data_IF_809061038948
#
_entry.id   IF_809061038948
#
_cell.length_a   1.000
_cell.length_b   1.000
_cell.length_c   1.000
_cell.angle_alpha   90.00
_cell.angle_beta   90.00
_cell.angle_gamma   90.00
#
_symmetry.space_group_name_H-M   'P 1'
#
loop_
_entity.id
_entity.type
_entity.pdbx_description
1 polymer ?
#
# COMPACT_ATOMS: atom_id res chain seq x y z
N UNK A 1 -22.47 -4.12 -0.20
CA UNK A 1 -21.26 -3.28 -0.30
C UNK A 1 -19.86 -3.64 -0.49
N UNK A 2 -19.70 -4.41 -1.69
CA UNK A 2 -18.20 -5.03 -1.84
C UNK A 2 -17.36 -4.71 -3.17
N UNK A 3 -17.93 -3.61 -3.62
CA UNK A 3 -17.49 -3.18 -5.16
C UNK A 3 -16.58 -1.74 -4.78
N UNK A 4 -16.56 -1.33 -3.53
CA UNK A 4 -15.45 -0.09 -3.43
C UNK A 4 -14.49 -0.67 -3.19
N UNK A 5 -13.39 -1.44 -2.33
CA UNK A 5 -12.26 -2.01 -2.68
C UNK A 5 -12.09 -2.19 -4.57
N UNK A 6 -12.70 -2.52 -5.26
CA UNK A 6 -12.44 -2.16 -6.45
C UNK A 6 -11.72 -1.38 -6.84
N UNK A 7 -12.21 -0.16 -6.74
CA UNK A 7 -11.53 0.96 -7.33
C UNK A 7 -10.19 1.05 -6.82
N UNK A 8 -9.26 1.83 -7.80
CA UNK A 8 -8.03 2.45 -7.29
C UNK A 8 -7.95 3.33 -6.05
N UNK A 9 -9.06 4.08 -6.24
CA UNK A 9 -9.26 5.15 -5.23
C UNK A 9 -9.31 4.42 -3.58
N UNK A 10 -10.18 3.24 -3.66
CA UNK A 10 -10.06 2.74 -2.16
C UNK A 10 -8.96 2.17 -2.26
N UNK A 11 -8.16 1.31 -3.00
CA UNK A 11 -7.14 0.67 -2.46
C UNK A 11 -6.08 1.69 -1.61
N UNK A 12 -6.03 3.13 -2.74
CA UNK A 12 -5.19 4.10 -2.02
C UNK A 12 -5.34 4.46 -0.99
N UNK A 13 -6.75 4.55 -0.39
CA UNK A 13 -7.46 5.04 0.95
C UNK A 13 -6.95 4.16 2.08
N UNK A 14 -7.15 2.81 1.62
CA UNK A 14 -6.21 1.80 2.63
C UNK A 14 -5.26 2.09 2.45
N UNK A 15 -4.43 2.10 1.67
CA UNK A 15 -2.99 2.18 1.79
C UNK A 15 -2.35 2.92 2.56
N UNK A 16 -3.20 4.61 2.81
CA UNK A 16 -2.89 5.42 3.41
C UNK A 16 -3.15 5.45 4.59
N UNK A 17 -4.35 4.55 5.34
CA UNK A 17 -4.55 4.22 6.42
C UNK A 17 -3.69 3.44 7.18
N UNK A 18 -3.23 2.00 5.94
CA UNK A 18 -2.47 0.84 6.77
C UNK A 18 -1.52 1.93 6.96
N UNK A 19 -0.57 2.51 6.27
CA UNK A 19 0.58 3.35 6.34
C UNK A 19 0.83 4.43 7.64
N UNK A 20 -0.62 4.46 7.89
CA UNK A 20 -0.39 5.69 9.18
C UNK A 20 -0.38 4.86 10.35
N UNK A 21 -0.83 3.80 10.39
CA UNK A 21 -1.33 2.63 11.70
C UNK A 21 0.21 1.96 11.82
N UNK A 22 0.71 0.89 10.35
CA UNK A 22 1.49 -0.01 10.40
C UNK A 22 3.62 0.71 10.13
N UNK A 23 3.22 1.60 9.20
CA UNK A 23 4.59 2.17 8.74
C UNK A 23 5.20 3.21 9.48
N UNK A 24 6.55 2.97 9.36
CA UNK A 24 7.22 4.70 9.66
C UNK A 24 7.53 5.26 9.00
N UNK A 25 7.28 6.68 9.02
CA UNK A 25 7.38 7.52 8.46
C UNK A 25 6.36 7.76 7.64
N UNK A 26 6.22 9.27 6.98
CA UNK A 26 5.12 9.93 6.31
C UNK A 26 4.79 9.66 5.34
N UNK A 27 3.60 9.15 4.96
CA UNK A 27 2.96 8.81 3.64
C UNK A 27 3.75 9.65 2.59
N UNK A 28 3.96 9.04 1.47
CA UNK A 28 4.75 9.54 0.50
C UNK A 28 3.86 9.11 -0.63
N UNK A 29 4.45 8.94 -2.21
CA UNK A 29 4.25 9.01 -3.33
C UNK A 29 3.96 7.25 -3.38
N UNK A 30 2.48 6.85 -4.07
CA UNK A 30 2.13 5.91 -4.60
C UNK A 30 2.85 5.41 -5.94
N UNK A 31 4.11 4.14 -5.82
CA UNK A 31 4.96 4.50 -7.64
C UNK A 31 4.21 3.48 -8.32
N UNK A 32 3.41 2.36 -7.59
CA UNK A 32 2.51 1.50 -8.38
C UNK A 32 1.12 0.89 -7.89
N UNK A 33 -0.07 0.99 -8.96
CA UNK A 33 -1.04 0.57 -8.42
C UNK A 33 -1.64 -0.58 -9.53
N UNK A 34 -1.59 -2.31 -9.09
CA UNK A 34 -1.67 -3.41 -10.36
C UNK A 34 -2.59 -4.16 -9.78
N UNK A 35 -3.63 -4.38 -10.50
CA UNK A 35 -4.67 -5.56 -10.12
C UNK A 35 -4.25 -6.78 -10.55
N UNK A 36 -4.38 -7.71 -9.89
CA UNK A 36 -4.05 -9.42 -9.77
C UNK A 36 -4.56 -10.12 -9.41
N UNK A 37 -5.57 -10.74 -10.19
CA UNK A 37 -7.22 -11.59 -9.83
C UNK A 37 -8.13 -11.19 -8.77
N UNK A 38 -7.50 -11.72 -7.60
CA UNK A 38 -7.94 -11.53 -6.64
C UNK A 38 -7.67 -10.52 -5.64
N UNK A 39 -6.24 -10.05 -5.95
CA UNK A 39 -5.81 -8.71 -5.35
C UNK A 39 -5.62 -7.87 -5.33
N UNK A 40 -5.35 -6.55 -5.51
CA UNK A 40 -4.71 -5.35 -5.84
C UNK A 40 -3.28 -5.49 -5.21
N UNK A 41 -1.74 -5.00 -6.01
CA UNK A 41 -0.80 -4.79 -5.53
C UNK A 41 -0.67 -3.33 -5.42
N UNK A 42 -0.23 -2.55 -4.51
CA UNK A 42 0.09 -1.24 -4.51
C UNK A 42 1.07 -0.98 -4.13
N UNK A 43 2.28 -0.31 -4.34
CA UNK A 43 3.42 0.31 -4.10
C UNK A 43 3.75 1.76 -3.56
N UNK A 44 4.14 1.85 -2.32
CA UNK A 44 4.28 3.08 -2.37
C UNK A 44 5.62 3.60 -1.37
N UNK A 45 5.80 5.25 -1.01
CA UNK A 45 6.97 4.96 -0.15
C UNK A 45 6.67 5.68 1.06
N UNK A 46 7.57 5.80 2.01
CA UNK A 46 7.29 6.40 3.33
C UNK A 46 8.67 7.15 3.32
N UNK A 47 8.33 8.97 4.11
CA UNK A 47 9.58 9.28 3.94
C UNK A 47 9.85 9.37 5.41
N UNK A 48 11.43 9.11 6.15
CA UNK A 48 11.93 9.94 7.33
C UNK A 48 12.44 10.97 7.39
N UNK A 49 12.91 11.18 8.54
CA UNK A 49 13.84 12.78 7.90
C UNK A 49 15.46 12.52 7.34
N UNK A 50 15.15 10.95 7.01
CA UNK A 50 16.81 10.73 6.88
C UNK A 50 16.63 9.47 5.67
N UNK A 51 15.44 8.62 5.19
CA UNK A 51 15.56 7.90 4.49
C UNK A 51 14.24 7.82 4.26
N UNK A 52 14.16 6.83 2.79
CA UNK A 52 12.76 6.19 1.79
C UNK A 52 13.08 5.21 1.91
N UNK A 53 11.51 4.29 2.04
CA UNK A 53 11.11 3.20 2.68
C UNK A 53 10.10 3.25 1.38
N UNK A 54 10.86 1.64 0.41
CA UNK A 54 9.30 1.45 -0.56
C UNK A 54 8.72 0.50 -0.07
N UNK A 55 7.26 0.65 -0.23
CA UNK A 55 6.65 -0.94 0.53
C UNK A 55 5.98 -1.55 -0.34
N UNK A 56 5.34 -2.33 -0.42
CA UNK A 56 4.74 -3.27 -1.47
C UNK A 56 3.63 -3.91 -0.53
N UNK A 57 2.20 -3.87 -0.91
CA UNK A 57 1.24 -4.83 -0.48
C UNK A 57 0.06 -5.14 -1.69
N UNK A 58 0.04 -5.91 -0.61
CA UNK A 58 -1.58 -6.94 -1.56
C UNK A 58 -2.76 -6.28 -0.58
N UNK A 59 -3.68 -6.24 -1.26
CA UNK A 59 -5.28 -5.87 -0.59
C UNK A 59 -6.16 -6.71 -1.73
N UNK A 60 -6.73 -7.13 -0.72
CA UNK A 60 -8.11 -8.12 -1.15
C UNK A 60 -9.03 -7.21 -2.16
N UNK A 61 -9.26 -7.66 -3.39
CA UNK A 61 -10.01 -6.92 -3.94
C UNK A 61 -11.49 -6.83 -3.76
N UNK A 62 -12.00 -8.09 -2.62
CA UNK A 62 -13.68 -8.42 -2.46
C UNK A 62 -13.67 -7.44 -0.71
N UNK A 63 -12.52 -7.13 -0.32
CA UNK A 63 -13.43 -7.02 1.28
C UNK A 63 -12.01 -5.89 1.83
N UNK A 64 -10.91 -5.71 1.04
CA UNK A 64 -9.94 -4.80 1.64
C UNK A 64 -9.36 -5.11 2.63
N UNK A 65 -8.63 -6.03 3.00
CA UNK A 65 -7.53 -6.36 3.65
C UNK A 65 -6.68 -6.28 2.91
N UNK A 66 -5.35 -5.83 3.85
CA UNK A 66 -4.38 -5.86 3.50
C UNK A 66 -3.27 -7.68 3.65
N UNK A 67 -3.48 -8.14 3.06
CA UNK A 67 -2.70 -9.98 3.44
C UNK A 67 -1.37 -9.78 3.32
N UNK A 68 -0.20 -9.13 2.60
CA UNK A 68 0.96 -8.93 2.45
C UNK A 68 1.75 -7.45 2.81
N UNK A 69 2.66 -7.71 3.41
CA UNK A 69 3.47 -6.51 3.06
C UNK A 69 4.92 -6.86 3.28
N UNK A 70 5.52 -5.95 2.90
CA UNK A 70 7.30 -5.96 2.50
C UNK A 70 7.47 -4.91 2.55
N UNK A 71 8.85 -4.11 3.15
CA UNK A 71 9.57 -3.36 3.13
C UNK A 71 10.91 -3.92 2.51
N UNK A 72 11.16 -2.82 1.87
CA UNK A 72 12.52 -2.65 0.89
C UNK A 72 12.92 -1.58 1.18
N UNK A 73 14.28 -0.94 1.63
CA UNK A 73 15.23 -0.26 1.48
C UNK A 73 15.92 -0.21 0.15
N UNK A 74 16.57 0.92 -0.32
CA UNK A 74 17.16 0.86 -1.44
C UNK A 74 18.76 0.38 -1.06
N UNK A 75 18.73 -0.12 0.63
CA UNK A 75 20.10 -0.73 1.17
C UNK A 75 20.05 -1.96 1.35
N UNK A 76 19.11 -2.43 0.98
CA UNK A 76 18.43 -3.77 1.44
C UNK A 76 19.13 -5.08 0.43
#
# INVERSE_FOLDING_TARGET
>A
MSKEVATRDAAIEITEAFADSECVGRFGEITEVAERDTVRLVEFQTHTLSETYTHRIRITTSVGNVVTHDRSSRFD
#
